data_IF_477337126132
#
_entry.id   IF_477337126132
#
_cell.length_a   1.000
_cell.length_b   1.000
_cell.length_c   1.000
_cell.angle_alpha   90.00
_cell.angle_beta   90.00
_cell.angle_gamma   90.00
#
_symmetry.space_group_name_H-M   'P 1'
#
loop_
_entity.id
_entity.type
_entity.pdbx_description
1 polymer ?
#
# COMPACT_ATOMS: atom_id res chain seq x y z
N UNK A 1 5.77 18.88 7.87
CA UNK A 1 4.05 18.26 7.48
C UNK A 1 3.28 18.13 8.42
N UNK A 2 2.10 17.67 8.45
CA UNK A 2 0.82 17.63 8.95
C UNK A 2 0.73 16.37 9.30
N UNK A 3 0.48 16.38 10.39
CA UNK A 3 -0.12 14.58 11.25
C UNK A 3 -1.53 14.42 11.17
N UNK A 4 -1.80 13.18 10.28
CA UNK A 4 -2.81 12.94 9.65
C UNK A 4 -3.19 11.74 10.63
N UNK A 5 -4.37 11.12 10.76
CA UNK A 5 -5.55 9.98 11.42
C UNK A 5 -6.09 9.57 10.18
N UNK A 6 -5.26 8.52 9.91
CA UNK A 6 -6.19 7.37 8.69
C UNK A 6 -6.93 6.41 8.86
N UNK A 7 -8.36 6.48 8.03
CA UNK A 7 -8.87 5.07 8.83
C UNK A 7 -9.32 4.18 7.47
N UNK A 8 -9.52 3.00 7.67
CA UNK A 8 -10.08 2.30 6.37
C UNK A 8 -10.70 0.69 7.08
N UNK A 9 -12.15 1.01 7.29
CA UNK A 9 -12.70 -0.08 8.31
C UNK A 9 -12.04 -0.65 9.69
N UNK A 10 -11.54 -1.77 9.74
CA UNK A 10 -10.56 -2.15 10.64
C UNK A 10 -9.08 -1.68 10.60
N UNK A 11 -8.22 -0.87 9.95
CA UNK A 11 -7.06 -0.46 9.87
C UNK A 11 -7.20 0.74 10.00
N UNK A 12 -6.32 1.33 11.27
CA UNK A 12 -5.95 2.52 11.47
C UNK A 12 -4.42 3.10 11.49
N UNK A 13 -3.79 4.39 10.96
CA UNK A 13 -2.43 4.77 10.68
C UNK A 13 -2.44 6.37 11.14
N UNK A 14 -1.17 6.11 11.73
CA UNK A 14 -1.10 8.01 11.84
C UNK A 14 -0.13 8.10 11.11
N UNK A 15 -0.09 9.00 9.83
CA UNK A 15 1.00 9.66 9.22
C UNK A 15 1.64 10.67 9.36
N UNK A 16 2.98 11.23 8.64
CA UNK A 16 3.19 12.87 8.35
C UNK A 16 2.72 12.50 6.93
N UNK A 17 1.77 13.65 6.55
CA UNK A 17 1.98 14.12 5.30
C UNK A 17 1.60 15.63 4.56
N UNK A 18 1.96 15.75 3.26
CA UNK A 18 1.68 16.86 2.38
C UNK A 18 0.35 17.45 2.40
N UNK A 19 -0.72 16.56 2.02
CA UNK A 19 -2.06 16.26 2.05
C UNK A 19 -2.93 14.96 2.79
N UNK A 20 -4.21 15.08 2.29
CA UNK A 20 -4.97 14.03 3.15
C UNK A 20 -4.80 12.83 2.27
N UNK A 21 -4.57 13.30 0.66
CA UNK A 21 -4.72 12.44 -0.19
C UNK A 21 -3.19 11.46 -0.18
N UNK A 22 -2.45 12.07 0.17
CA UNK A 22 -1.14 11.31 0.44
C UNK A 22 -1.24 10.75 1.81
N UNK A 23 -1.94 10.99 2.50
CA UNK A 23 -2.18 10.56 3.30
C UNK A 23 -2.81 9.19 3.68
N UNK A 24 -3.97 9.48 2.82
CA UNK A 24 -4.73 8.08 2.16
C UNK A 24 -3.79 7.30 1.70
N UNK A 25 -3.09 7.85 0.10
CA UNK A 25 -2.16 6.70 -0.24
C UNK A 25 -1.00 5.91 0.60
N UNK A 26 -1.02 6.23 1.61
CA UNK A 26 -0.02 5.91 2.31
C UNK A 26 -0.61 4.39 3.12
N UNK A 27 -1.53 4.45 3.59
CA UNK A 27 -2.64 3.66 4.02
C UNK A 27 -2.86 2.75 2.93
N UNK A 28 -3.35 2.55 1.69
CA UNK A 28 -3.10 2.10 0.49
C UNK A 28 -1.93 1.22 0.31
N UNK A 29 -0.67 2.28 0.52
CA UNK A 29 0.78 1.69 0.14
C UNK A 29 0.80 0.32 1.47
N UNK A 30 0.72 0.58 2.20
CA UNK A 30 0.84 -0.14 3.34
C UNK A 30 -0.08 -1.43 3.68
N UNK A 31 -1.35 -1.36 3.02
CA UNK A 31 -2.02 -2.20 2.63
C UNK A 31 -1.82 -3.13 1.44
N UNK A 32 -1.21 -2.45 0.74
CA UNK A 32 -0.44 -3.61 -0.47
C UNK A 32 0.38 -4.01 -0.75
N UNK A 33 0.96 -3.77 0.08
CA UNK A 33 2.59 -3.85 0.44
C UNK A 33 2.76 -5.60 -0.25
N UNK A 34 2.40 -6.58 0.74
CA UNK A 34 2.42 -7.82 0.27
C UNK A 34 1.85 -8.36 -1.19
N UNK A 35 1.60 -7.43 -2.00
CA UNK A 35 0.84 -7.57 -3.20
C UNK A 35 2.07 -6.65 -4.48
N UNK A 36 2.93 -6.17 -3.43
CA UNK A 36 4.04 -5.29 -4.74
C UNK A 36 4.46 -6.16 -5.86
N UNK A 37 4.97 -7.46 -5.46
CA UNK A 37 5.63 -8.80 -6.21
C UNK A 37 5.00 -8.78 -7.88
N UNK A 38 3.76 -8.18 -7.70
CA UNK A 38 2.92 -8.76 -8.87
C UNK A 38 3.63 -7.78 -10.04
N UNK A 39 3.84 -6.21 -10.15
CA UNK A 39 4.92 -5.77 -10.45
C UNK A 39 5.88 -5.90 -11.21
N UNK A 40 6.95 -7.28 -10.66
CA UNK A 40 7.82 -7.71 -11.45
C UNK A 40 7.83 -8.97 -12.07
N UNK A 41 6.58 -9.40 -11.88
CA UNK A 41 5.94 -10.36 -12.90
C UNK A 41 5.61 -9.54 -14.73
N UNK A 42 6.31 -9.89 -15.84
CA UNK A 42 6.07 -9.77 -16.49
C UNK A 42 5.30 -10.44 -17.34
N UNK A 43 4.60 -11.35 -17.19
CA UNK A 43 3.65 -12.45 -17.85
C UNK A 43 2.26 -11.40 -17.79
N UNK A 44 1.98 -10.62 -16.48
CA UNK A 44 0.93 -9.85 -15.94
C UNK A 44 0.52 -8.36 -16.84
N UNK A 45 -0.37 -8.71 -17.15
CA UNK A 45 -1.17 -7.02 -18.05
C UNK A 45 -1.25 -5.87 -16.90
N UNK A 46 -0.90 -4.91 -16.82
CA UNK A 46 -1.54 -3.85 -16.20
C UNK A 46 -2.76 -3.81 -15.76
N UNK A 47 -3.87 -4.27 -16.01
CA UNK A 47 -4.96 -4.66 -16.18
C UNK A 47 -5.41 -5.40 -15.78
N UNK A 48 -4.70 -6.78 -15.21
CA UNK A 48 -4.62 -8.05 -14.61
C UNK A 48 -4.00 -7.76 -13.21
N UNK A 49 -3.04 -7.05 -13.03
CA UNK A 49 -2.35 -6.24 -11.79
C UNK A 49 -3.25 -5.92 -11.20
N UNK A 50 -4.32 -4.56 -11.65
CA UNK A 50 -5.23 -3.83 -11.19
C UNK A 50 -6.61 -4.50 -11.10
N UNK A 51 -6.94 -5.54 -11.17
CA UNK A 51 -7.98 -6.25 -11.17
C UNK A 51 -7.45 -7.70 -9.79
N UNK A 52 -6.14 -7.93 -9.51
CA UNK A 52 -5.41 -8.58 -8.54
C UNK A 52 -5.75 -7.37 -7.55
N UNK A 53 -5.01 -6.38 -7.41
CA UNK A 53 -5.66 -5.65 -6.10
C UNK A 53 -6.92 -5.04 -6.04
N UNK A 54 -7.80 -4.94 -6.92
CA UNK A 54 -9.05 -4.65 -6.47
C UNK A 54 -9.76 -5.49 -6.41
N UNK A 55 -9.80 -6.75 -6.24
CA UNK A 55 -9.80 -8.38 -5.53
C UNK A 55 -9.64 -8.08 -3.96
N UNK A 56 -8.60 -7.71 -3.84
CA UNK A 56 -8.17 -8.05 -2.33
C UNK A 56 -8.02 -6.91 -1.98
N UNK A 57 -8.74 -5.90 -2.38
CA UNK A 57 -8.87 -4.46 -1.35
C UNK A 57 -10.80 -4.56 -0.89
N UNK A 58 -11.34 -5.16 -2.07
CA UNK A 58 -12.83 -5.57 -1.96
C UNK A 58 -12.98 -6.77 -0.69
N UNK A 59 -11.96 -7.59 -0.44
CA UNK A 59 -12.00 -8.31 0.70
C UNK A 59 -11.79 -7.83 2.11
N UNK A 60 -10.77 -7.01 2.20
CA UNK A 60 -9.68 -6.77 3.57
C UNK A 60 -10.36 -4.90 3.73
N UNK A 61 -10.52 -4.49 2.85
CA UNK A 61 -10.72 -2.72 3.52
C UNK A 61 -12.46 -2.23 3.05
N UNK A 62 -12.53 -1.57 3.80
CA UNK A 62 -13.86 -0.64 3.60
C UNK A 62 -13.82 0.14 2.23
N UNK A 63 -15.14 0.27 2.12
CA UNK A 63 -15.46 0.78 0.94
C UNK A 63 -14.68 2.74 0.59
N UNK A 64 -14.73 3.03 1.74
CA UNK A 64 -13.86 4.50 1.95
C UNK A 64 -12.63 4.92 3.00
N UNK A 65 -12.02 5.41 2.79
CA UNK A 65 -10.98 5.90 3.62
C UNK A 65 -11.07 7.57 4.40
N UNK A 66 -11.36 6.91 5.63
CA UNK A 66 -11.69 8.74 6.38
C UNK A 66 -10.09 9.14 6.90
N UNK A 67 -10.13 10.46 6.83
CA UNK A 67 -8.63 11.20 7.03
C UNK A 67 -8.58 12.65 8.08
N UNK A 68 -8.32 12.75 8.56
CA UNK A 68 -8.58 14.05 9.88
C UNK A 68 -7.12 14.07 10.29
N UNK A 69 -6.80 15.61 10.58
CA UNK A 69 -5.90 16.28 11.05
C UNK A 69 -6.14 15.88 12.38
N UNK A 70 -7.07 15.67 13.36
CA UNK A 70 -7.80 16.15 14.63
C UNK A 70 -7.67 14.52 15.43
N UNK A 71 -7.82 13.51 14.77
CA UNK A 71 -8.25 12.26 15.41
C UNK A 71 -8.75 11.24 15.04
N UNK A 72 -8.96 9.94 14.93
CA UNK A 72 -10.09 9.16 14.77
C UNK A 72 -11.25 9.18 14.91
N UNK A 73 -12.07 8.44 13.94
CA UNK A 73 -13.76 8.94 14.21
C UNK A 73 -14.23 10.37 13.89
N UNK A 74 -13.80 11.33 13.48
CA UNK A 74 -14.28 12.39 13.27
C UNK A 74 -15.30 12.48 12.48
N UNK A 75 -16.27 13.03 12.81
CA UNK A 75 -17.62 13.31 11.99
C UNK A 75 -16.92 14.65 10.64
N UNK A 76 -16.27 15.55 11.20
CA UNK A 76 -16.03 16.34 9.92
C UNK A 76 -14.34 15.77 9.36
N UNK A 77 -14.08 14.34 9.31
CA UNK A 77 -13.36 13.56 8.81
C UNK A 77 -13.11 13.56 6.70
N UNK A 78 -12.32 13.96 6.43
CA UNK A 78 -12.17 13.92 4.63
C UNK A 78 -12.38 12.66 4.29
N UNK A 79 -13.59 11.97 3.44
CA UNK A 79 -13.65 10.70 3.39
C UNK A 79 -13.13 10.62 1.64
N UNK A 80 -12.52 9.58 1.05
CA UNK A 80 -12.11 9.11 -0.03
C UNK A 80 -12.42 8.10 -0.15
N UNK A 81 -12.89 7.88 -1.50
CA UNK A 81 -13.58 6.65 -1.67
C UNK A 81 -11.75 5.58 -2.24
N UNK A 82 -12.04 4.03 -1.27
CA UNK A 82 -10.84 2.99 -1.55
C UNK A 82 -10.95 2.53 -3.27
N UNK A 83 -11.18 2.65 -3.99
CA UNK A 83 -11.13 2.54 -5.24
C UNK A 83 -10.24 3.16 -6.08
N UNK A 84 -10.59 4.64 -5.67
CA UNK A 84 -9.88 5.32 -6.46
C UNK A 84 -8.54 6.21 -6.13
N UNK A 85 -8.56 5.78 -4.59
CA UNK A 85 -6.69 6.25 -4.05
C UNK A 85 -5.87 4.55 -4.34
N UNK A 86 -7.11 3.53 -4.33
CA UNK A 86 -6.25 2.48 -5.05
C UNK A 86 -6.02 2.59 -6.47
N UNK A 87 -6.51 2.97 -7.42
CA UNK A 87 -6.33 2.95 -8.71
C UNK A 87 -4.81 4.08 -8.75
N UNK A 88 -5.18 5.33 -8.04
CA UNK A 88 -3.55 6.49 -8.27
C UNK A 88 -2.92 5.75 -7.88
N UNK A 89 -2.98 4.73 -6.65
CA UNK A 89 -1.41 3.91 -5.98
C UNK A 89 -1.10 3.28 -7.43
N UNK A 90 -2.07 2.58 -7.75
CA UNK A 90 -1.24 1.50 -8.47
C UNK A 90 -1.41 2.01 -9.72
N UNK A 91 -1.44 3.51 -10.10
CA UNK A 91 -0.88 4.09 -11.54
C UNK A 91 0.40 4.64 -11.48
N UNK A 92 0.47 4.91 -9.58
CA UNK A 92 1.80 5.83 -9.16
C UNK A 92 3.20 4.29 -9.55
N UNK A 93 2.71 2.83 -8.82
CA UNK A 93 3.50 2.37 -8.82
C UNK A 93 3.83 1.45 -10.53
N UNK A 94 2.69 1.78 -11.17
CA UNK A 94 3.04 1.39 -13.03
C UNK A 94 4.09 2.42 -13.13
N UNK A 95 4.06 3.70 -13.48
CA UNK A 95 4.62 4.58 -13.54
C UNK A 95 6.02 4.54 -12.65
N UNK A 96 6.15 4.33 -11.61
CA UNK A 96 7.82 3.93 -10.75
C UNK A 96 8.34 2.49 -11.57
N UNK A 97 7.39 1.52 -11.58
CA UNK A 97 8.06 0.25 -12.64
C UNK A 97 8.85 1.14 -13.97
N UNK A 98 8.21 1.60 -14.52
CA UNK A 98 8.31 2.30 -16.66
C UNK A 98 9.60 3.02 -16.21
N UNK A 99 9.72 3.58 -14.93
CA UNK A 99 10.83 4.42 -14.94
C UNK A 99 12.24 4.19 -14.50
N UNK A 100 12.20 2.56 -13.56
CA UNK A 100 12.93 2.19 -13.06
C UNK A 100 13.42 1.09 -14.75
N UNK A 101 12.70 0.67 -14.93
CA UNK A 101 13.13 0.17 -16.45
C UNK A 101 13.60 0.90 -17.20
N UNK A 102 13.21 2.43 -17.21
CA UNK A 102 13.92 2.85 -18.50
C UNK A 102 15.28 3.48 -17.99
N UNK A 103 16.11 3.40 -16.56
CA UNK A 103 16.68 4.00 -16.40
C UNK A 103 17.91 2.23 -16.15
N UNK A 104 17.11 1.60 -16.49
CA UNK A 104 18.42 0.55 -15.86
C UNK A 104 18.20 -0.17 -15.26
N UNK A 105 17.52 0.24 -13.96
CA UNK A 105 17.59 -0.69 -12.91
C UNK A 105 16.83 -1.90 -13.18
N UNK A 106 17.28 -3.08 -12.72
CA UNK A 106 16.18 -4.23 -12.40
C UNK A 106 15.94 -4.06 -11.17
N UNK A 107 14.34 -4.38 -11.07
CA UNK A 107 13.51 -4.93 -9.56
C UNK A 107 14.25 -5.68 -9.27
N UNK A 108 14.89 -6.09 -7.65
CA UNK A 108 15.02 -7.07 -7.01
C UNK A 108 13.85 -8.02 -7.05
N UNK A 109 14.65 -8.92 -7.23
CA UNK A 109 13.72 -10.36 -7.59
C UNK A 109 13.22 -10.77 -5.70
N UNK A 110 11.94 -10.76 -5.19
CA UNK A 110 11.69 -11.04 -3.72
C UNK A 110 12.54 -12.37 -3.52
N UNK A 111 13.21 -13.42 -4.51
CA UNK A 111 14.38 -14.24 -4.25
C UNK A 111 15.85 -13.80 -3.48
N UNK A 112 16.06 -12.17 -3.79
CA UNK A 112 17.23 -11.57 -3.39
C UNK A 112 16.61 -10.57 -2.16
N UNK A 113 15.85 -10.71 -1.71
CA UNK A 113 15.31 -10.13 -0.47
C UNK A 113 15.55 -11.27 0.41
N UNK A 114 16.32 -11.41 1.42
CA UNK A 114 16.93 -12.48 2.00
C UNK A 114 16.28 -11.91 3.54
N UNK A 115 15.18 -12.19 4.18
CA UNK A 115 14.61 -11.83 5.08
C UNK A 115 14.87 -12.79 6.34
N UNK A 116 16.03 -11.56 7.24
CA UNK A 116 16.69 -12.62 8.36
C UNK A 116 15.74 -13.43 8.89
N UNK A 117 15.66 -14.55 9.04
CA UNK A 117 14.98 -15.33 9.98
C UNK A 117 15.47 -14.95 11.65
N UNK A 118 15.09 -14.20 11.82
CA UNK A 118 15.05 -13.48 13.35
C UNK A 118 13.41 -14.35 13.56
N UNK A 119 13.55 -14.97 14.16
CA UNK A 119 12.67 -15.56 15.10
C UNK A 119 13.20 -16.11 16.36
N UNK A 120 12.42 -15.46 17.74
CA UNK A 120 12.91 -15.98 18.83
C UNK A 120 12.89 -17.54 19.50
N UNK A 121 13.29 -18.33 18.51
CA UNK A 121 13.39 -19.68 18.90
C UNK A 121 14.75 -20.69 18.66
N UNK A 122 15.64 -20.12 18.97
CA UNK A 122 17.06 -20.91 18.47
C UNK A 122 17.54 -21.30 19.76
N UNK A 123 17.11 -21.00 21.02
CA UNK A 123 17.53 -21.11 21.92
C UNK A 123 17.12 -22.32 22.73
N UNK A 124 16.31 -23.28 22.78
CA UNK A 124 15.44 -24.12 22.76
C UNK A 124 15.42 -25.38 21.93
N UNK A 125 16.69 -26.39 22.02
CA UNK A 125 17.21 -28.12 21.75
C UNK A 125 18.58 -27.76 22.78
N UNK A 126 18.03 -28.97 23.15
CA UNK A 126 19.55 -29.42 24.05
C UNK A 126 20.72 -29.72 23.41
#
# INVERSE_FOLDING_TARGET
MAKFYVQCGSRNVIVEAIDSEAAAMHLIDSAMQSHVWIYDDADLSDGDRHAHLAIEALLTLAPEIRVSEQGFDRKDSLTLGTPEVLLQWHQTMVALSRLFRSAGLTPKSLSEMNFPKNGPNSALSA
#
